data_IF_109819905130
#
_entry.id   IF_109819905130
#
_cell.length_a   1.000
_cell.length_b   1.000
_cell.length_c   1.000
_cell.angle_alpha   90.00
_cell.angle_beta   90.00
_cell.angle_gamma   90.00
#
_symmetry.space_group_name_H-M   'P 1'
#
loop_
_entity.id
_entity.type
_entity.pdbx_description
1 polymer ?
#
# COMPACT_ATOMS: atom_id res chain seq x y z
N UNK A 1 -26.76 3.79 11.94
CA UNK A 1 -25.82 2.81 12.88
C UNK A 1 -26.61 2.19 13.61
N UNK A 2 -27.14 0.61 13.22
CA UNK A 2 -27.50 -0.49 13.81
C UNK A 2 -26.51 -0.65 15.30
N UNK A 3 -26.85 -0.05 16.14
CA UNK A 3 -26.73 -0.46 17.55
C UNK A 3 -27.64 -1.44 17.54
N UNK A 4 -26.92 -3.07 17.44
CA UNK A 4 -27.37 -4.65 17.41
C UNK A 4 -26.66 -4.72 19.19
N UNK A 5 -27.15 -4.20 20.11
CA UNK A 5 -27.28 -4.41 21.26
C UNK A 5 -27.56 -6.08 21.41
N UNK A 6 -26.19 -7.15 21.24
CA UNK A 6 -27.07 -8.40 21.23
C UNK A 6 -27.84 -8.64 22.71
N UNK A 7 -29.19 -8.88 22.33
CA UNK A 7 -29.97 -9.43 23.48
C UNK A 7 -31.58 -8.37 23.09
N UNK A 8 -31.14 -7.29 22.72
CA UNK A 8 -32.06 -6.47 22.77
C UNK A 8 -32.92 -6.07 21.22
N UNK A 9 -34.22 -7.04 21.14
CA UNK A 9 -35.34 -6.66 19.78
C UNK A 9 -35.90 -5.93 20.27
N UNK A 10 -35.53 -4.59 19.34
CA UNK A 10 -36.91 -3.50 19.57
C UNK A 10 -37.55 -4.02 18.28
N UNK A 11 -38.50 -4.45 18.71
CA UNK A 11 -40.20 -4.66 18.06
C UNK A 11 -40.93 -5.83 17.94
N UNK A 12 -40.10 -7.01 18.76
CA UNK A 12 -41.05 -8.28 19.07
C UNK A 12 -42.29 -7.34 20.24
N UNK A 13 -43.35 -7.57 20.24
CA UNK A 13 -44.46 -7.85 21.05
C UNK A 13 -44.16 -8.66 22.20
N UNK A 14 -42.93 -8.13 23.41
CA UNK A 14 -43.32 -8.83 24.48
C UNK A 14 -44.50 -9.42 25.41
N UNK A 15 -45.61 -9.25 24.81
CA UNK A 15 -46.81 -9.39 25.86
C UNK A 15 -47.56 -10.79 25.42
N UNK A 16 -46.79 -11.48 26.88
CA UNK A 16 -46.96 -13.41 27.19
C UNK A 16 -45.92 -13.66 27.03
N UNK A 17 -44.71 -13.31 27.31
CA UNK A 17 -43.65 -13.82 27.27
C UNK A 17 -42.84 -13.60 28.69
N UNK A 18 -42.45 -14.18 29.31
CA UNK A 18 -41.12 -14.10 30.36
C UNK A 18 -40.00 -13.50 29.89
N UNK A 19 -40.19 -12.34 28.86
CA UNK A 19 -38.96 -11.99 28.56
C UNK A 19 -38.60 -10.72 29.67
N UNK A 20 -37.62 -10.43 29.72
CA UNK A 20 -36.75 -9.40 30.13
C UNK A 20 -35.69 -9.04 29.58
N UNK A 21 -36.19 -7.44 29.44
CA UNK A 21 -35.37 -6.31 28.61
C UNK A 21 -33.90 -5.86 29.90
N UNK A 22 -32.68 -6.90 29.63
CA UNK A 22 -32.18 -6.97 30.28
C UNK A 22 -31.18 -5.18 29.93
N UNK A 23 -31.20 -4.38 30.53
CA UNK A 23 -30.18 -3.37 30.63
C UNK A 23 -29.27 -3.04 31.64
N UNK A 24 -27.69 -3.35 31.18
CA UNK A 24 -26.88 -3.28 31.78
C UNK A 24 -26.44 -1.96 32.32
N UNK A 25 -26.90 -1.87 33.22
CA UNK A 25 -26.47 -0.67 34.02
C UNK A 25 -25.98 -0.66 34.81
N UNK A 26 -24.39 -0.35 35.17
CA UNK A 26 -23.37 -0.21 36.17
C UNK A 26 -23.89 0.85 36.93
N UNK A 27 -24.48 0.82 38.12
CA UNK A 27 -25.07 1.90 39.36
C UNK A 27 -24.25 1.93 39.86
N UNK A 28 -22.82 1.00 39.75
CA UNK A 28 -21.32 0.91 40.82
C UNK A 28 -21.34 0.20 42.12
N UNK A 29 -23.17 -0.39 42.64
CA UNK A 29 -23.16 -0.07 44.00
C UNK A 29 -23.38 -2.33 44.43
N UNK A 30 -23.32 -2.62 43.28
CA UNK A 30 -23.76 -3.63 43.20
C UNK A 30 -22.31 -4.94 43.26
N UNK A 31 -21.80 -5.79 43.68
CA UNK A 31 -20.94 -6.77 43.63
C UNK A 31 -21.51 -8.09 43.11
N UNK A 32 -22.83 -8.01 42.43
CA UNK A 32 -23.30 -9.31 42.09
C UNK A 32 -23.02 -9.36 40.53
N UNK A 33 -22.61 -10.38 39.76
CA UNK A 33 -22.45 -10.40 38.15
C UNK A 33 -23.71 -10.30 37.93
N UNK A 34 -24.07 -9.27 37.47
CA UNK A 34 -25.54 -9.11 36.34
C UNK A 34 -26.21 -7.94 37.36
N UNK A 35 -25.91 -6.89 37.44
CA UNK A 35 -26.82 -5.61 37.67
C UNK A 35 -27.81 -5.88 36.50
N UNK A 36 -28.47 -6.32 36.51
CA UNK A 36 -29.71 -6.43 34.91
C UNK A 36 -30.88 -5.89 35.54
N UNK A 37 -31.02 -4.80 34.97
CA UNK A 37 -32.58 -3.69 35.55
C UNK A 37 -33.49 -4.84 34.34
N UNK A 38 -34.31 -5.58 35.26
CA UNK A 38 -35.59 -6.74 34.31
C UNK A 38 -36.58 -5.77 34.65
N UNK A 39 -37.31 -5.69 33.18
CA UNK A 39 -38.74 -5.22 33.20
C UNK A 39 -39.41 -6.39 32.91
N UNK A 40 -40.20 -6.78 33.82
CA UNK A 40 -41.00 -7.91 33.64
C UNK A 40 -42.52 -7.60 33.23
N UNK A 41 -42.87 -7.27 32.07
CA UNK A 41 -44.28 -6.90 32.02
C UNK A 41 -45.33 -7.82 32.00
N UNK A 42 -45.26 -9.07 32.65
CA UNK A 42 -46.21 -9.94 33.37
C UNK A 42 -46.63 -9.32 34.05
N UNK A 43 -46.02 -8.34 35.19
CA UNK A 43 -46.69 -8.43 36.43
C UNK A 43 -47.73 -7.24 36.21
N UNK A 44 -48.77 -7.31 36.45
CA UNK A 44 -50.19 -6.59 36.03
C UNK A 44 -50.05 -5.63 37.63
N UNK A 45 -48.76 -5.30 37.90
CA UNK A 45 -48.61 -4.27 39.16
C UNK A 45 -49.18 -2.62 38.81
N UNK A 46 -50.02 -1.94 39.46
CA UNK A 46 -49.97 -1.01 39.01
C UNK A 46 -48.95 0.16 39.35
N UNK A 47 -49.01 1.52 38.72
CA UNK A 47 -48.66 2.65 38.99
C UNK A 47 -48.87 2.95 40.70
N UNK A 48 -47.68 3.28 40.96
CA UNK A 48 -47.73 3.84 42.49
C UNK A 48 -48.22 5.45 42.20
N UNK A 49 -48.16 6.27 43.52
CA UNK A 49 -48.81 7.38 42.88
C UNK A 49 -48.24 8.04 42.49
N UNK A 50 -46.81 8.08 42.31
CA UNK A 50 -45.66 9.13 41.21
C UNK A 50 -45.95 8.56 40.06
N UNK A 51 -46.57 7.43 39.77
CA UNK A 51 -46.83 7.21 38.33
C UNK A 51 -45.51 5.94 37.99
N UNK A 52 -44.56 5.62 38.98
CA UNK A 52 -43.32 4.26 38.87
C UNK A 52 -44.45 3.16 38.54
N UNK A 53 -43.60 2.12 37.67
CA UNK A 53 -44.41 1.07 37.90
C UNK A 53 -43.98 0.00 39.04
N UNK A 54 -45.33 -0.41 39.44
CA UNK A 54 -44.54 -1.35 40.91
C UNK A 54 -44.26 -2.90 40.40
N UNK A 55 -43.55 -3.47 41.00
CA UNK A 55 -43.07 -4.80 41.16
C UNK A 55 -44.30 -5.18 41.71
N UNK A 56 -44.32 -6.93 41.38
CA UNK A 56 -45.09 -8.01 42.29
C UNK A 56 -44.37 -8.09 44.03
N UNK A 57 -43.19 -7.71 44.32
CA UNK A 57 -42.92 -7.55 45.72
C UNK A 57 -43.56 -5.92 46.44
N UNK A 58 -44.10 -5.27 45.77
CA UNK A 58 -44.15 -3.94 46.29
C UNK A 58 -43.74 -3.15 46.04
N UNK A 59 -41.97 -3.11 45.80
CA UNK A 59 -41.47 -2.24 45.63
C UNK A 59 -41.66 -1.12 44.49
N UNK A 60 -41.26 0.26 44.24
CA UNK A 60 -41.47 0.71 43.73
C UNK A 60 -40.30 0.80 42.61
N UNK A 61 -40.92 -0.01 41.28
CA UNK A 61 -39.84 -0.15 40.38
C UNK A 61 -38.96 1.04 39.41
N UNK A 62 -39.40 1.25 39.08
CA UNK A 62 -38.95 2.80 37.72
C UNK A 62 -39.89 3.59 37.26
N UNK A 63 -39.79 5.05 37.53
CA UNK A 63 -39.87 5.92 36.81
C UNK A 63 -40.45 6.27 35.04
N UNK A 64 -41.42 6.18 34.70
CA UNK A 64 -41.62 6.36 33.18
C UNK A 64 -40.67 6.98 32.41
N UNK A 65 -39.94 6.31 31.91
CA UNK A 65 -38.77 7.47 31.23
C UNK A 65 -39.86 8.41 30.20
N UNK A 66 -40.02 9.40 30.31
CA UNK A 66 -40.41 10.42 29.07
C UNK A 66 -39.74 10.77 28.40
N UNK A 67 -38.77 10.77 28.09
CA UNK A 67 -37.05 11.25 27.47
C UNK A 67 -36.70 9.93 27.14
N UNK A 68 -36.52 9.98 25.51
CA UNK A 68 -35.23 9.45 24.92
C UNK A 68 -33.90 9.02 26.15
N UNK A 69 -33.55 8.25 26.81
CA UNK A 69 -32.54 7.79 27.09
C UNK A 69 -30.87 8.22 26.54
N UNK A 70 -30.44 8.98 26.43
CA UNK A 70 -29.12 8.96 25.72
C UNK A 70 -28.22 8.73 26.38
N UNK A 71 -27.72 7.08 26.09
CA UNK A 71 -26.35 6.83 26.88
C UNK A 71 -25.09 6.96 26.05
N UNK A 72 -24.07 7.50 27.00
CA UNK A 72 -22.93 8.01 25.62
C UNK A 72 -22.08 6.38 26.12
N UNK A 73 -21.75 6.35 25.27
CA UNK A 73 -20.40 5.09 25.07
C UNK A 73 -19.19 6.07 26.16
N UNK A 74 -18.96 5.45 27.22
CA UNK A 74 -17.81 6.00 27.32
C UNK A 74 -17.29 4.77 27.95
N UNK A 75 -15.65 4.99 27.98
CA UNK A 75 -14.13 4.15 28.08
C UNK A 75 -13.82 3.09 27.25
N UNK A 76 -13.92 3.51 25.72
CA UNK A 76 -13.84 3.40 24.65
C UNK A 76 -12.13 4.18 24.51
N UNK A 77 -10.58 3.19 24.48
CA UNK A 77 -9.63 3.86 24.31
C UNK A 77 -9.01 3.57 22.98
N UNK A 78 -8.39 4.69 22.57
CA UNK A 78 -8.16 4.34 21.04
C UNK A 78 -6.55 3.63 21.59
N UNK A 79 -6.38 2.65 20.64
CA UNK A 79 -4.93 2.21 20.99
C UNK A 79 -4.49 2.56 19.76
N UNK A 80 -3.25 3.14 19.57
CA UNK A 80 -2.61 4.15 18.20
C UNK A 80 -1.54 3.63 18.42
N UNK A 81 -1.10 2.87 19.52
CA UNK A 81 0.61 2.40 19.60
C UNK A 81 0.94 0.81 19.17
N UNK A 82 0.50 0.63 18.05
CA UNK A 82 0.98 -0.84 17.71
C UNK A 82 2.25 -1.18 18.03
N UNK A 83 2.27 -2.43 18.31
CA UNK A 83 4.04 -2.98 18.27
C UNK A 83 4.44 -3.49 17.01
N UNK A 84 5.39 -3.72 16.84
CA UNK A 84 6.20 -4.68 15.19
C UNK A 84 5.12 -5.66 15.13
N UNK A 85 4.87 -6.99 16.13
CA UNK A 85 4.18 -7.71 16.26
C UNK A 85 2.77 -7.91 15.52
N UNK A 86 1.98 -6.80 15.70
CA UNK A 86 0.54 -6.05 15.90
C UNK A 86 1.07 -5.84 13.70
N UNK A 87 1.65 -5.11 13.50
CA UNK A 87 1.95 -4.86 11.87
C UNK A 87 2.49 -6.38 11.55
N UNK A 88 3.19 -7.16 12.11
CA UNK A 88 3.72 -8.46 11.38
C UNK A 88 2.12 -9.53 11.00
N UNK A 89 1.42 -9.44 12.36
CA UNK A 89 0.09 -10.28 11.78
C UNK A 89 -0.88 -9.44 11.37
N UNK A 90 -0.90 -7.92 11.29
CA UNK A 90 -1.82 -7.29 9.99
C UNK A 90 -1.64 -7.44 8.13
N UNK A 91 -0.01 -7.37 7.93
CA UNK A 91 0.49 -8.10 6.96
C UNK A 91 0.67 -9.86 6.81
N UNK A 92 0.61 -10.49 7.52
CA UNK A 92 0.72 -12.03 7.22
C UNK A 92 -1.02 -12.23 6.60
N UNK A 93 -2.06 -11.20 6.81
CA UNK A 93 -3.26 -11.66 6.04
C UNK A 93 -3.43 -11.30 4.82
N UNK A 94 -2.55 -10.97 4.31
CA UNK A 94 -2.12 -10.39 2.47
C UNK A 94 -1.57 -11.32 2.19
N UNK A 95 -1.00 -11.98 2.27
CA UNK A 95 -0.19 -12.86 1.90
C UNK A 95 -0.10 -14.41 0.89
N UNK A 96 -1.68 -14.49 1.22
CA UNK A 96 -2.93 -15.47 0.33
C UNK A 96 -2.81 -14.27 -1.43
N UNK A 97 -2.43 -14.70 -2.14
CA UNK A 97 -2.13 -14.78 -3.53
C UNK A 97 -3.55 -15.04 -4.57
N UNK A 98 -4.14 -16.20 -3.79
CA UNK A 98 -5.19 -17.01 -4.82
C UNK A 98 -6.16 -15.84 -4.67
N UNK A 99 -6.81 -15.24 -3.01
CA UNK A 99 -7.77 -14.57 -2.68
C UNK A 99 -8.10 -13.13 -2.74
N UNK A 100 -6.73 -12.58 -2.95
CA UNK A 100 -6.45 -11.47 -2.55
C UNK A 100 -5.48 -10.63 -4.20
N UNK A 101 -5.88 -9.49 -4.54
CA UNK A 101 -5.26 -9.14 -5.80
C UNK A 101 -4.54 -7.96 -5.42
N UNK A 102 -3.45 -7.89 -4.90
CA UNK A 102 -2.62 -6.38 -4.74
C UNK A 102 -1.31 -6.49 -5.46
N UNK A 103 -1.52 -4.96 -6.12
CA UNK A 103 -0.65 -4.54 -7.00
C UNK A 103 0.47 -3.67 -5.98
N UNK A 104 0.17 -3.11 -4.79
CA UNK A 104 0.26 -1.71 -4.59
C UNK A 104 0.58 -2.20 -3.13
N UNK A 105 1.30 -1.80 -2.19
CA UNK A 105 1.46 -1.93 -0.46
C UNK A 105 1.72 -1.17 -0.16
N UNK A 106 1.19 -0.30 0.87
CA UNK A 106 1.60 1.43 1.20
C UNK A 106 1.81 0.98 2.37
N UNK A 107 3.56 1.39 2.80
CA UNK A 107 4.39 1.22 4.34
C UNK A 107 3.38 2.25 5.08
N UNK A 108 2.82 2.78 5.12
CA UNK A 108 2.14 4.16 5.97
C UNK A 108 2.96 4.58 6.39
N UNK A 109 3.04 4.67 7.81
CA UNK A 109 4.11 5.62 8.45
C UNK A 109 5.49 5.10 8.81
N UNK A 110 6.30 5.76 8.61
CA UNK A 110 7.75 5.20 7.93
C UNK A 110 8.64 4.10 9.01
N UNK A 111 8.60 4.36 10.18
CA UNK A 111 9.01 4.07 11.60
C UNK A 111 7.96 2.71 12.08
N UNK A 112 7.05 2.65 11.27
CA UNK A 112 5.60 1.49 11.84
C UNK A 112 5.49 1.71 13.31
N UNK A 113 5.63 0.64 14.47
CA UNK A 113 5.81 0.73 15.64
C UNK A 113 6.60 2.06 16.20
N UNK A 114 8.10 2.55 15.69
CA UNK A 114 8.27 3.36 16.55
C UNK A 114 8.72 4.86 15.66
N UNK A 115 9.76 5.74 15.85
CA UNK A 115 10.06 6.72 15.39
C UNK A 115 11.51 6.91 15.45
N UNK A 116 12.42 5.78 15.04
CA UNK A 116 13.71 5.40 15.07
C UNK A 116 14.24 4.43 13.60
N UNK A 117 15.16 4.50 12.96
CA UNK A 117 16.34 3.67 12.31
C UNK A 117 15.71 2.47 12.33
N UNK A 118 15.89 2.26 13.77
CA UNK A 118 15.84 0.62 13.77
C UNK A 118 14.51 0.24 13.74
N UNK A 119 13.14 0.86 13.91
CA UNK A 119 12.35 0.69 13.78
C UNK A 119 11.67 0.42 12.09
N UNK A 120 11.96 1.97 11.62
CA UNK A 120 11.91 1.69 10.29
C UNK A 120 12.36 0.44 9.63
N UNK A 121 13.85 -0.29 10.13
CA UNK A 121 14.37 -1.54 9.57
C UNK A 121 13.39 -2.56 9.81
N UNK A 122 12.84 -2.69 10.67
CA UNK A 122 12.23 -3.66 11.10
C UNK A 122 11.25 -3.40 10.13
N UNK A 123 10.23 -2.43 10.23
CA UNK A 123 8.60 -2.44 9.57
C UNK A 123 9.36 -2.92 8.00
N UNK A 124 10.38 -2.14 6.95
CA UNK A 124 10.81 -2.92 6.01
C UNK A 124 11.07 -3.97 5.77
N UNK A 125 11.60 -4.56 6.81
CA UNK A 125 11.67 -5.90 6.79
C UNK A 125 10.72 -7.16 6.68
N UNK A 126 9.54 -6.15 7.68
CA UNK A 126 8.30 -6.93 7.42
C UNK A 126 7.88 -7.12 5.66
N UNK A 127 8.02 -6.04 5.72
CA UNK A 127 7.24 -5.09 4.16
C UNK A 127 7.92 -6.23 3.31
N UNK A 128 9.18 -6.05 3.25
CA UNK A 128 10.06 -6.87 2.45
C UNK A 128 9.68 -8.48 2.14
N UNK A 129 9.74 -8.87 3.48
CA UNK A 129 9.06 -10.38 3.80
C UNK A 129 7.56 -10.75 3.00
N UNK A 130 6.54 -9.68 3.29
CA UNK A 130 5.58 -10.19 2.58
C UNK A 130 5.73 -9.94 0.90
N UNK A 131 6.16 -8.95 0.55
CA UNK A 131 6.41 -8.52 -0.95
C UNK A 131 7.46 -9.64 -1.81
N UNK A 132 8.38 -9.77 -1.36
CA UNK A 132 9.39 -11.00 -1.74
C UNK A 132 8.56 -12.61 -1.73
N UNK A 133 7.38 -12.91 -0.77
CA UNK A 133 6.74 -13.96 -0.55
C UNK A 133 5.59 -13.79 -1.39
N UNK A 134 5.08 -12.65 -1.91
CA UNK A 134 4.11 -13.02 -2.95
C UNK A 134 4.36 -12.77 -4.47
N UNK A 135 5.76 -11.58 -4.39
CA UNK A 135 6.08 -11.50 -5.74
C UNK A 135 5.26 -11.14 -6.84
N UNK A 136 3.74 -10.24 -6.28
CA UNK A 136 2.57 -10.07 -7.64
C UNK A 136 2.31 -8.55 -7.06
N UNK A 137 3.66 -8.03 -5.88
CA UNK A 137 2.97 -6.51 -5.82
C UNK A 137 4.71 -5.63 -5.08
N UNK A 138 3.88 -4.48 -4.94
CA UNK A 138 5.31 -3.41 -4.84
C UNK A 138 5.23 -2.66 -3.46
N UNK A 139 5.84 -2.74 -2.45
CA UNK A 139 5.92 -2.05 -1.47
C UNK A 139 6.66 -0.77 -1.40
N UNK A 140 5.84 0.42 -0.81
CA UNK A 140 6.19 1.76 -0.82
C UNK A 140 6.76 2.30 0.42
N UNK A 141 7.77 2.69 0.31
CA UNK A 141 8.35 3.04 2.29
C UNK A 141 8.94 4.26 2.16
N UNK A 142 8.61 5.34 3.17
CA UNK A 142 8.86 6.69 3.65
C UNK A 142 9.94 6.65 4.49
N UNK A 143 11.00 7.16 5.08
CA UNK A 143 11.73 7.64 6.24
C UNK A 143 10.77 7.59 7.36
N UNK A 144 11.35 7.16 8.40
CA UNK A 144 10.75 7.52 9.78
C UNK A 144 10.81 9.13 10.01
N UNK A 145 9.64 9.51 10.83
CA UNK A 145 9.23 10.83 11.04
C UNK A 145 10.12 11.73 11.14
N UNK A 146 10.82 11.58 12.65
CA UNK A 146 11.83 12.43 12.82
C UNK A 146 13.27 12.62 12.20
N UNK A 147 13.06 11.69 10.67
CA UNK A 147 14.69 11.61 9.97
C UNK A 147 14.73 12.91 9.29
N UNK A 148 13.33 13.42 8.89
CA UNK A 148 13.30 14.57 8.39
C UNK A 148 12.31 15.66 8.47
N UNK A 149 11.24 15.37 9.43
CA UNK A 149 10.29 16.61 10.11
C UNK A 149 10.87 16.97 11.17
N UNK A 150 10.79 18.44 11.53
CA UNK A 150 11.77 19.29 12.57
C UNK A 150 13.18 19.52 12.24
N UNK A 151 13.89 18.76 11.25
CA UNK A 151 15.39 18.88 10.88
C UNK A 151 15.91 20.51 10.26
N UNK A 152 16.60 21.28 10.98
CA UNK A 152 16.75 22.83 9.91
C UNK A 152 17.56 22.40 8.84
N UNK A 153 18.57 21.66 8.90
CA UNK A 153 19.59 21.11 7.96
C UNK A 153 18.95 20.24 7.05
N UNK A 154 18.74 20.61 5.83
CA UNK A 154 18.62 19.64 4.07
C UNK A 154 19.71 18.61 4.42
N UNK A 155 21.07 19.43 4.52
CA UNK A 155 22.03 17.88 4.28
C UNK A 155 22.08 16.84 5.47
N UNK A 156 21.70 17.58 7.32
CA UNK A 156 21.34 16.90 8.00
C UNK A 156 20.01 15.61 7.42
N UNK A 157 19.36 16.44 7.46
CA UNK A 157 17.61 15.59 6.64
C UNK A 157 18.30 14.31 6.26
N UNK A 158 18.73 14.99 4.73
CA UNK A 158 19.57 13.95 3.57
C UNK A 158 20.15 12.88 4.35
N UNK A 159 21.41 13.16 5.52
CA UNK A 159 21.87 12.26 6.49
C UNK A 159 21.55 11.24 7.11
N UNK A 160 20.35 10.78 7.76
CA UNK A 160 19.59 10.60 8.22
C UNK A 160 18.86 9.71 7.55
N UNK A 161 18.05 10.35 6.43
CA UNK A 161 17.25 9.14 5.77
C UNK A 161 18.15 8.29 5.20
N UNK A 162 18.94 9.16 4.13
CA UNK A 162 20.77 7.47 3.75
C UNK A 162 21.07 6.76 4.80
N UNK A 163 21.03 6.72 5.92
CA UNK A 163 21.64 5.96 7.26
C UNK A 163 20.10 5.34 7.53
N UNK A 164 19.08 6.07 7.71
CA UNK A 164 18.02 4.80 7.78
C UNK A 164 17.56 3.71 6.79
N UNK A 165 17.91 4.35 5.20
CA UNK A 165 17.69 3.31 4.25
C UNK A 165 19.15 1.80 4.10
N UNK A 166 19.94 2.82 4.64
CA UNK A 166 21.10 1.54 4.49
C UNK A 166 20.99 0.27 5.50
N UNK A 167 20.58 0.54 6.67
CA UNK A 167 20.11 -0.52 7.60
C UNK A 167 19.18 -1.79 6.39
N UNK A 168 17.83 -1.33 5.87
CA UNK A 168 17.13 -1.88 5.65
C UNK A 168 17.23 -3.00 4.36
N UNK A 169 16.73 -3.91 3.69
CA UNK A 169 17.26 -5.15 3.22
C UNK A 169 16.84 -4.24 1.47
N UNK A 170 17.68 -5.20 0.97
CA UNK A 170 17.41 -5.04 -0.21
C UNK A 170 17.14 -5.54 -1.01
N UNK A 171 15.56 -5.05 -1.87
CA UNK A 171 14.83 -5.91 -2.60
C UNK A 171 14.40 -4.70 -3.89
N UNK A 172 14.19 -5.39 -5.19
CA UNK A 172 13.68 -5.06 -6.57
C UNK A 172 12.00 -4.51 -5.64
N UNK A 173 11.19 -5.08 -4.65
CA UNK A 173 9.66 -5.15 -4.86
C UNK A 173 9.51 -4.11 -3.68
N UNK A 174 10.62 -3.04 -3.72
CA UNK A 174 10.45 -2.27 -2.13
C UNK A 174 11.37 -1.05 -2.89
N UNK A 175 10.15 0.00 -3.08
CA UNK A 175 10.51 1.47 -3.28
C UNK A 175 10.26 2.79 -2.07
N UNK A 176 11.59 3.29 -1.94
CA UNK A 176 12.23 4.56 -0.52
C UNK A 176 11.88 5.50 -1.52
N UNK A 177 11.12 6.32 -0.90
CA UNK A 177 10.62 7.78 -1.29
C UNK A 177 12.02 8.82 -0.12
N UNK A 178 11.49 9.60 -0.16
CA UNK A 178 12.72 10.55 0.59
C UNK A 178 12.15 11.37 1.90
N UNK A 179 11.19 11.35 1.83
CA UNK A 179 10.35 13.04 2.31
C UNK A 179 9.04 12.78 2.99
N UNK A 180 8.44 13.70 3.95
CA UNK A 180 6.76 14.28 4.38
C UNK A 180 6.40 15.11 3.41
N UNK A 181 5.20 15.13 3.15
CA UNK A 181 4.37 16.15 2.59
C UNK A 181 3.71 17.06 3.52
N UNK A 182 3.56 18.59 3.67
CA UNK A 182 2.62 19.15 4.53
C UNK A 182 1.44 18.86 3.90
N UNK A 183 0.62 18.91 4.77
CA UNK A 183 -0.82 19.36 4.18
C UNK A 183 -2.09 20.02 4.88
N UNK A 184 -2.79 19.79 4.07
CA UNK A 184 -4.09 20.25 5.03
C UNK A 184 -5.13 19.40 4.91
N UNK A 185 -5.61 18.73 6.70
CA UNK A 185 -6.26 17.72 6.99
C UNK A 185 -7.80 18.30 6.90
N UNK A 186 -8.85 17.93 6.32
CA UNK A 186 -9.72 18.66 6.10
C UNK A 186 -10.99 18.42 6.49
N UNK A 187 -10.67 17.11 7.48
CA UNK A 187 -11.87 16.29 8.57
C UNK A 187 -11.47 16.84 10.23
N UNK A 188 -9.70 16.96 10.49
CA UNK A 188 -9.33 17.87 11.74
C UNK A 188 -9.13 19.31 11.53
N UNK A 189 -9.31 19.79 10.64
CA UNK A 189 -9.46 21.41 10.18
C UNK A 189 -7.89 21.67 10.51
N UNK A 190 -6.47 20.91 10.61
CA UNK A 190 -5.25 21.03 11.02
C UNK A 190 -4.39 20.26 9.61
N UNK A 191 -3.28 21.31 9.66
CA UNK A 191 -1.91 20.71 8.97
C UNK A 191 -1.39 19.85 9.27
N UNK A 192 -0.65 19.26 8.31
CA UNK A 192 0.41 17.52 9.32
C UNK A 192 1.15 17.54 7.51
N UNK A 193 2.20 16.61 8.41
CA UNK A 193 3.03 15.63 7.75
C UNK A 193 2.20 14.54 7.34
N UNK A 194 2.50 14.11 6.15
CA UNK A 194 1.89 12.87 5.78
C UNK A 194 3.28 12.35 5.17
N UNK A 195 3.80 10.77 5.31
CA UNK A 195 4.32 10.10 4.22
C UNK A 195 4.12 10.74 2.83
N UNK A 196 5.04 10.11 2.14
CA UNK A 196 5.04 10.24 0.58
C UNK A 196 4.62 8.24 0.11
N UNK A 197 4.94 7.77 0.43
CA UNK A 197 4.85 6.62 0.16
C UNK A 197 3.61 6.00 -0.43
N UNK A 198 2.20 6.70 -0.03
CA UNK A 198 0.93 6.80 -0.29
C UNK A 198 0.83 7.58 -1.81
N UNK A 199 1.85 8.71 -1.68
CA UNK A 199 1.25 9.93 -3.14
C UNK A 199 2.36 8.57 -3.88
N UNK A 200 3.66 8.09 -4.05
CA UNK A 200 4.35 7.77 -4.70
C UNK A 200 3.71 6.35 -5.52
N UNK A 201 2.96 5.69 -4.26
CA UNK A 201 2.15 4.41 -5.22
C UNK A 201 1.22 5.31 -5.88
N UNK A 202 0.38 6.05 -5.62
CA UNK A 202 -0.25 6.91 -6.38
C UNK A 202 -0.15 7.72 -7.22
N UNK A 203 1.23 8.03 -7.81
CA UNK A 203 1.57 8.19 -9.07
C UNK A 203 2.13 7.00 -10.12
N UNK A 204 2.31 5.85 -9.28
CA UNK A 204 1.98 4.50 -10.29
C UNK A 204 0.89 4.28 -11.06
N UNK A 205 0.05 4.28 -9.67
CA UNK A 205 -1.33 4.26 -10.09
C UNK A 205 -2.17 5.30 -11.41
N UNK A 206 -1.92 6.75 -11.39
CA UNK A 206 -1.79 7.64 -11.78
C UNK A 206 -1.13 7.51 -13.40
N UNK A 207 -0.07 6.51 -13.58
CA UNK A 207 0.30 6.22 -14.44
C UNK A 207 -0.27 5.40 -15.25
N UNK A 208 -0.74 3.99 -14.86
CA UNK A 208 -1.77 3.32 -15.22
C UNK A 208 -2.91 3.86 -16.03
N UNK A 209 -3.65 4.86 -15.38
CA UNK A 209 -4.90 5.83 -15.98
C UNK A 209 -4.41 6.20 -17.49
N UNK A 210 -3.10 7.11 -17.32
CA UNK A 210 -2.69 8.15 -18.47
C UNK A 210 -2.17 6.79 -19.60
N UNK A 211 -1.12 6.26 -19.08
CA UNK A 211 0.09 5.45 -20.29
C UNK A 211 -0.07 4.06 -19.58
N UNK A 212 0.92 3.72 -19.39
CA UNK A 212 0.71 2.10 -18.72
C UNK A 212 1.61 1.82 -17.20
N UNK A 213 1.46 0.60 -16.57
CA UNK A 213 2.67 0.20 -15.56
C UNK A 213 3.96 0.57 -16.15
N UNK A 214 4.20 0.19 -17.05
CA UNK A 214 5.67 0.45 -17.64
C UNK A 214 6.52 1.69 -17.82
N UNK A 215 5.42 2.86 -17.66
CA UNK A 215 6.07 3.83 -17.77
C UNK A 215 7.02 4.23 -16.37
N UNK A 216 7.59 5.41 -16.38
CA UNK A 216 8.26 5.62 -15.34
C UNK A 216 7.12 6.59 -14.53
N UNK A 217 6.88 6.65 -13.43
CA UNK A 217 6.04 7.13 -12.46
C UNK A 217 6.76 8.80 -12.37
N UNK A 218 8.02 8.89 -12.53
CA UNK A 218 8.49 10.15 -12.03
C UNK A 218 8.54 11.25 -13.24
N UNK A 219 9.65 12.24 -12.63
CA UNK A 219 9.49 13.54 -13.63
C UNK A 219 8.38 14.32 -14.09
N UNK A 220 8.69 15.58 -14.29
CA UNK A 220 7.50 16.99 -14.62
C UNK A 220 6.19 15.92 -15.41
N UNK A 221 6.23 15.05 -15.85
CA UNK A 221 5.21 15.08 -16.77
C UNK A 221 3.73 13.95 -16.06
N UNK A 222 4.62 13.59 -15.51
CA UNK A 222 3.75 12.39 -14.37
C UNK A 222 3.91 12.37 -12.93
N UNK A 223 5.55 12.64 -12.72
CA UNK A 223 5.48 12.88 -10.95
C UNK A 223 5.09 13.85 -9.94
N UNK A 224 4.40 14.57 -10.51
CA UNK A 224 3.80 15.61 -10.15
C UNK A 224 3.02 15.26 -8.72
N UNK A 225 3.17 16.02 -7.34
CA UNK A 225 2.50 15.09 -6.00
C UNK A 225 1.41 16.73 -5.51
N UNK A 226 0.30 15.98 -5.73
CA UNK A 226 -1.21 16.69 -5.43
C UNK A 226 -1.27 17.03 -4.12
N UNK A 227 -1.30 18.47 -3.73
CA UNK A 227 -1.56 18.72 -2.32
C UNK A 227 -0.64 19.16 -1.33
N UNK A 228 0.22 19.05 -1.85
CA UNK A 228 1.37 19.56 -0.72
C UNK A 228 1.86 20.74 -0.70
N UNK A 229 1.32 21.71 0.35
CA UNK A 229 1.79 23.30 1.02
C UNK A 229 3.42 23.05 0.41
N UNK A 230 3.98 22.25 1.24
CA UNK A 230 5.63 21.99 1.54
C UNK A 230 6.00 20.84 1.67
N UNK A 231 7.66 20.28 1.37
CA UNK A 231 7.89 19.42 1.83
C UNK A 231 8.66 19.62 3.46
N UNK A 232 9.05 18.51 3.90
CA UNK A 232 9.58 18.46 5.29
C UNK A 232 10.61 19.05 5.14
N UNK A 233 11.72 18.93 4.24
CA UNK A 233 13.08 19.22 3.43
C UNK A 233 13.07 19.78 1.92
N UNK A 234 13.79 20.64 0.94
CA UNK A 234 13.85 20.55 0.00
C UNK A 234 15.77 19.85 -0.62
N UNK A 235 15.78 18.93 -0.99
CA UNK A 235 16.97 18.36 -1.44
C UNK A 235 17.61 19.03 -2.20
N UNK A 236 19.15 20.01 -2.51
CA UNK A 236 19.84 20.28 -3.47
C UNK A 236 20.00 19.20 -4.84
N UNK A 237 21.03 19.78 -5.27
CA UNK A 237 21.57 18.90 -6.19
C UNK A 237 22.31 17.86 -5.65
N UNK A 238 23.21 18.25 -4.83
CA UNK A 238 24.70 17.26 -4.17
C UNK A 238 23.50 16.54 -3.24
N UNK A 239 22.33 16.94 -2.72
CA UNK A 239 22.01 16.01 -1.95
C UNK A 239 20.89 14.86 -2.41
N UNK A 240 20.09 15.37 -3.94
CA UNK A 240 19.49 14.81 -4.67
C UNK A 240 20.61 13.29 -5.00
N UNK A 241 21.59 13.63 -5.76
CA UNK A 241 22.48 12.70 -6.20
C UNK A 241 23.00 11.48 -5.10
N UNK A 242 23.35 12.29 -3.82
CA UNK A 242 23.32 11.36 -2.43
C UNK A 242 22.18 10.43 -2.44
N UNK A 243 21.05 11.31 -2.52
CA UNK A 243 19.56 9.85 -1.90
C UNK A 243 19.80 9.18 -3.24
N UNK A 244 19.73 9.55 -4.50
CA UNK A 244 19.75 8.68 -5.64
C UNK A 244 20.89 7.55 -5.53
N UNK A 245 22.01 7.84 -5.01
CA UNK A 245 22.73 6.52 -5.05
C UNK A 245 22.59 5.36 -4.49
N UNK A 246 22.19 6.37 -2.73
CA UNK A 246 21.57 4.89 -1.98
C UNK A 246 20.26 4.40 -2.06
N UNK A 247 19.73 4.74 -3.28
CA UNK A 247 18.40 4.19 -3.96
C UNK A 247 17.22 4.70 -3.50
N UNK A 248 17.82 5.98 -3.01
CA UNK A 248 16.25 6.32 -2.29
C UNK A 248 15.53 7.49 -3.18
N UNK A 249 14.38 7.84 -3.87
CA UNK A 249 13.89 8.50 -5.16
C UNK A 249 13.38 9.74 -4.18
N UNK A 250 14.47 11.08 -4.50
CA UNK A 250 13.78 12.12 -3.95
C UNK A 250 12.79 12.41 -4.28
N UNK A 251 12.04 13.49 -3.69
CA UNK A 251 10.67 14.19 -4.12
C UNK A 251 11.28 15.81 -3.69
N UNK A 252 11.04 16.04 -4.76
CA UNK A 252 12.40 17.57 -4.85
C UNK A 252 10.31 18.96 -5.15
N UNK A 253 10.62 20.09 -4.14
CA UNK A 253 10.00 21.36 -4.91
C UNK A 253 11.07 22.02 -6.31
N UNK A 254 10.51 22.22 -7.24
CA UNK A 254 10.45 23.13 -8.25
C UNK A 254 10.56 24.10 -8.53
N UNK A 255 11.21 25.54 -8.16
CA UNK A 255 10.55 26.76 -8.32
C UNK A 255 9.57 26.60 -9.96
N UNK A 256 8.18 26.60 -9.92
CA UNK A 256 7.43 27.12 -11.25
C UNK A 256 6.54 25.86 -11.47
N UNK A 257 7.30 24.71 -10.90
CA UNK A 257 6.67 23.24 -11.22
C UNK A 257 6.18 22.44 -10.21
N UNK A 258 5.92 22.83 -9.13
CA UNK A 258 5.70 22.78 -7.66
C UNK A 258 6.45 20.67 -7.05
N UNK A 259 5.93 20.24 -6.29
CA UNK A 259 6.86 19.35 -6.04
C UNK A 259 6.76 17.98 -6.76
N UNK A 260 7.56 17.47 -7.14
CA UNK A 260 7.45 16.10 -7.81
C UNK A 260 8.63 15.29 -7.24
N UNK A 261 8.45 14.10 -7.81
CA UNK A 261 9.12 12.40 -7.64
C UNK A 261 9.61 13.07 -8.98
N UNK A 262 11.31 12.69 -8.56
CA UNK A 262 12.47 12.92 -8.98
C UNK A 262 13.35 11.90 -9.28
N UNK A 263 12.88 10.23 -8.89
CA UNK A 263 13.72 9.42 -9.09
C UNK A 263 12.63 8.07 -9.36
N UNK A 264 13.27 7.12 -9.95
CA UNK A 264 12.71 5.68 -10.48
C UNK A 264 13.31 4.19 -9.78
N UNK A 265 13.85 4.60 -8.59
CA UNK A 265 14.79 3.36 -8.41
C UNK A 265 14.07 2.64 -7.57
N UNK A 266 14.35 1.26 -7.36
CA UNK A 266 13.31 0.02 -6.49
C UNK A 266 15.09 0.08 -5.30
N UNK A 267 14.58 -0.36 -4.03
CA UNK A 267 15.40 -0.59 -3.15
C UNK A 267 16.43 -1.70 -3.40
N UNK A 268 16.81 -2.21 -4.85
CA UNK A 268 17.90 -3.23 -4.59
C UNK A 268 18.86 -2.50 -5.11
N UNK A 269 20.20 -2.85 -4.41
CA UNK A 269 21.34 -2.66 -4.57
C UNK A 269 22.61 -3.04 -5.13
N UNK A 270 22.13 -4.40 -6.22
CA UNK A 270 22.98 -4.75 -6.93
C UNK A 270 22.25 -4.09 -8.48
N UNK A 271 23.35 -4.00 -9.16
CA UNK A 271 22.57 -3.04 -10.77
C UNK A 271 22.56 -4.47 -11.49
N UNK A 272 20.75 -3.82 -11.65
CA UNK A 272 19.93 -4.98 -12.52
C UNK A 272 19.01 -4.33 -13.37
N UNK A 273 18.43 -5.09 -14.29
CA UNK A 273 17.52 -4.44 -15.20
C UNK A 273 16.25 -4.14 -13.99
N UNK A 274 16.16 -4.78 -12.66
CA UNK A 274 14.71 -4.35 -11.97
C UNK A 274 15.62 -3.19 -10.87
N UNK A 275 16.38 -2.88 -11.25
CA UNK A 275 16.84 -1.14 -10.02
C UNK A 275 15.74 -0.03 -10.52
N UNK A 276 15.04 -0.15 -11.48
CA UNK A 276 13.88 0.42 -11.83
C UNK A 276 12.65 -0.35 -11.97
N UNK A 277 12.17 1.18 -10.93
CA UNK A 277 10.45 0.73 -10.53
C UNK A 277 9.39 0.44 -11.84
N UNK A 278 9.51 0.75 -12.89
CA UNK A 278 8.82 0.73 -14.38
C UNK A 278 9.11 -0.50 -14.49
N UNK A 279 10.50 -1.03 -14.79
CA UNK A 279 10.57 -2.59 -15.13
C UNK A 279 10.39 -3.20 -14.17
N UNK A 280 10.07 -3.31 -12.92
CA UNK A 280 9.74 -4.12 -12.20
C UNK A 280 8.23 -3.98 -12.11
N UNK A 281 7.65 -3.01 -12.27
CA UNK A 281 6.16 -2.82 -12.60
C UNK A 281 6.33 -3.91 -14.00
N UNK A 282 6.62 -3.54 -14.96
CA UNK A 282 6.57 -4.50 -16.45
C UNK A 282 6.12 -6.13 -16.07
N UNK A 283 7.30 -6.23 -15.36
CA UNK A 283 7.55 -8.43 -14.97
C UNK A 283 5.97 -8.51 -14.32
N UNK A 284 6.34 -7.52 -13.01
CA UNK A 284 4.91 -7.85 -12.73
C UNK A 284 3.52 -8.06 -13.30
N UNK A 285 3.08 -7.14 -14.19
CA UNK A 285 2.19 -7.00 -15.11
C UNK A 285 2.50 -8.51 -16.13
N UNK A 286 3.47 -8.75 -16.94
CA UNK A 286 3.89 -10.07 -17.26
C UNK A 286 3.58 -11.12 -16.69
N UNK A 287 4.24 -11.14 -15.88
CA UNK A 287 4.20 -12.11 -14.69
C UNK A 287 2.80 -12.73 -14.35
N UNK A 288 2.25 -11.64 -13.85
CA UNK A 288 0.55 -11.84 -13.67
C UNK A 288 -0.45 -12.52 -14.66
N UNK A 289 -0.22 -11.59 -15.82
CA UNK A 289 -0.93 -11.92 -17.09
C UNK A 289 -0.86 -13.49 -17.53
N UNK A 290 0.43 -13.84 -17.39
CA UNK A 290 0.97 -15.26 -18.66
C UNK A 290 0.73 -15.96 -17.32
N UNK A 291 0.94 -15.68 -15.96
CA UNK A 291 0.26 -17.55 -14.92
C UNK A 291 -0.72 -17.45 -14.95
N UNK A 292 -1.61 -16.19 -15.12
CA UNK A 292 -3.15 -16.42 -15.83
C UNK A 292 -3.79 -17.28 -16.91
N UNK A 293 -2.94 -17.13 -17.77
CA UNK A 293 -3.37 -17.60 -19.03
C UNK A 293 -2.27 -19.01 -19.41
N UNK A 294 -1.57 -19.36 -18.48
CA UNK A 294 -0.81 -20.69 -18.34
C UNK A 294 -1.75 -21.60 -17.56
N UNK A 295 -2.41 -21.27 -16.39
CA UNK A 295 -3.33 -21.93 -16.00
C UNK A 295 -3.99 -23.00 -16.79
N UNK A 296 -4.82 -22.56 -18.06
CA UNK A 296 -5.90 -23.25 -18.71
C UNK A 296 -4.68 -24.40 -19.40
N UNK A 297 -3.36 -24.58 -19.25
CA UNK A 297 -2.88 -25.38 -19.77
C UNK A 297 -2.88 -26.80 -19.27
N UNK A 298 -3.02 -26.07 -17.55
CA UNK A 298 -2.63 -27.41 -16.53
C UNK A 298 -4.11 -28.33 -17.10
N UNK A 299 -3.30 -29.49 -16.99
CA UNK A 299 -4.10 -30.88 -17.15
C UNK A 299 -4.26 -31.51 -18.79
N UNK A 300 -3.63 -30.42 -19.30
CA UNK A 300 -3.32 -30.94 -20.90
C UNK A 300 -1.70 -31.61 -20.82
N UNK A 301 -1.80 -32.46 -22.29
CA UNK A 301 -0.71 -32.93 -22.83
C UNK A 301 0.38 -32.17 -22.61
N UNK A 302 1.47 -32.68 -22.49
CA UNK A 302 2.42 -31.63 -22.98
C UNK A 302 3.06 -32.16 -24.11
N UNK A 303 2.64 -32.14 -25.18
CA UNK A 303 2.82 -32.66 -26.87
C UNK A 303 3.20 -30.76 -27.69
N UNK A 304 3.46 -31.19 -28.58
CA UNK A 304 3.41 -30.11 -29.47
C UNK A 304 2.79 -29.41 -30.19
N UNK A 305 1.88 -29.97 -30.10
CA UNK A 305 0.28 -28.78 -30.16
C UNK A 305 0.16 -27.98 -28.97
N UNK A 306 0.01 -28.44 -27.67
CA UNK A 306 -0.38 -27.78 -26.64
C UNK A 306 0.93 -26.27 -26.39
N UNK A 307 2.17 -26.70 -26.59
CA UNK A 307 3.56 -26.23 -26.83
C UNK A 307 3.50 -24.89 -27.81
N UNK A 308 2.84 -25.13 -28.80
CA UNK A 308 2.31 -24.41 -29.75
C UNK A 308 1.04 -23.30 -29.43
N UNK A 309 0.19 -23.58 -28.71
CA UNK A 309 -1.01 -23.16 -28.43
C UNK A 309 -0.36 -22.07 -27.25
N UNK A 310 0.57 -22.64 -26.61
CA UNK A 310 1.01 -21.43 -25.03
C UNK A 310 1.96 -20.56 -26.25
N UNK A 311 2.70 -20.78 -27.01
CA UNK A 311 3.32 -19.53 -27.59
C UNK A 311 2.62 -18.98 -28.29
N UNK A 312 1.02 -19.36 -29.25
CA UNK A 312 0.40 -18.68 -30.34
C UNK A 312 -0.08 -17.94 -29.01
N UNK A 313 -0.63 -17.82 -27.71
CA UNK A 313 -1.52 -16.86 -27.34
C UNK A 313 -0.74 -15.80 -26.19
N UNK A 314 0.67 -16.11 -26.20
CA UNK A 314 2.13 -15.37 -25.02
C UNK A 314 2.85 -14.56 -25.91
N UNK A 315 2.80 -14.72 -27.25
CA UNK A 315 3.58 -14.05 -28.55
C UNK A 315 2.75 -12.63 -28.73
N UNK A 316 1.51 -12.72 -29.31
CA UNK A 316 0.79 -11.71 -29.26
C UNK A 316 0.61 -10.13 -27.96
N UNK A 317 0.52 -10.99 -26.91
CA UNK A 317 0.14 -10.02 -25.65
C UNK A 317 1.77 -9.21 -25.57
N UNK A 318 2.79 -10.18 -25.68
CA UNK A 318 4.25 -9.63 -26.14
C UNK A 318 4.04 -8.44 -26.87
N UNK A 319 3.99 -8.88 -28.18
CA UNK A 319 3.99 -8.39 -29.28
C UNK A 319 2.88 -6.78 -29.16
N UNK A 320 1.91 -6.97 -28.47
CA UNK A 320 1.08 -5.54 -28.08
C UNK A 320 2.03 -4.63 -27.08
N UNK A 321 2.42 -5.21 -26.12
CA UNK A 321 2.92 -4.46 -25.09
C UNK A 321 4.64 -3.76 -26.11
N UNK A 322 4.79 -5.20 -26.52
CA UNK A 322 6.07 -4.03 -27.64
C UNK A 322 5.87 -3.30 -28.58
N UNK A 323 4.65 -3.05 -29.71
CA UNK A 323 4.00 -2.08 -29.78
C UNK A 323 3.84 -0.80 -28.90
N UNK A 324 3.14 -1.43 -27.83
CA UNK A 324 3.04 -0.15 -26.32
C UNK A 324 4.53 0.51 -25.93
N UNK A 325 5.84 -0.19 -26.12
CA UNK A 325 6.97 0.76 -26.18
C UNK A 325 7.62 -0.18 -24.92
N UNK A 326 6.55 -1.03 -24.25
CA UNK A 326 7.12 -1.75 -23.03
C UNK A 326 8.10 -2.45 -22.95
N UNK A 327 8.27 -3.13 -24.17
CA UNK A 327 9.43 -4.16 -24.42
C UNK A 327 10.47 -3.32 -25.93
N UNK A 328 12.02 -3.59 -25.79
CA UNK A 328 12.37 -3.58 -26.78
C UNK A 328 12.51 -4.82 -27.78
N UNK A 329 12.36 -6.21 -26.87
CA UNK A 329 12.58 -7.34 -28.06
C UNK A 329 12.31 -8.18 -26.39
N UNK A 330 11.70 -9.59 -27.55
CA UNK A 330 11.35 -10.76 -26.35
C UNK A 330 11.05 -11.94 -27.61
N UNK A 331 11.66 -13.20 -27.01
CA UNK A 331 11.87 -14.35 -27.41
C UNK A 331 10.87 -15.51 -26.44
N UNK A 332 10.05 -16.21 -26.82
CA UNK A 332 9.39 -17.65 -26.41
C UNK A 332 9.59 -19.03 -26.36
N UNK A 333 10.37 -19.50 -25.83
CA UNK A 333 10.85 -20.66 -25.90
C UNK A 333 10.18 -21.75 -25.59
N UNK A 334 8.92 -22.50 -25.89
CA UNK A 334 8.39 -23.61 -25.61
C UNK A 334 8.92 -24.76 -26.25
N UNK A 335 9.43 -25.27 -26.67
CA UNK A 335 10.10 -26.46 -27.68
C UNK A 335 10.64 -27.83 -27.06
N UNK A 336 10.68 -28.90 -27.76
CA UNK A 336 11.35 -29.97 -27.31
C UNK A 336 12.56 -30.42 -26.46
N UNK A 337 13.58 -28.58 -26.54
CA UNK A 337 14.59 -27.94 -26.44
C UNK A 337 15.07 -28.36 -24.64
N UNK A 338 13.67 -27.67 -24.40
CA UNK A 338 13.50 -27.12 -22.84
C UNK A 338 12.42 -27.81 -22.14
N UNK A 339 11.49 -28.63 -23.16
CA UNK A 339 10.31 -29.69 -22.62
C UNK A 339 10.84 -31.32 -23.03
N UNK A 340 12.36 -31.67 -22.23
CA UNK A 340 12.77 -33.17 -22.45
C UNK A 340 11.79 -34.09 -22.16
N UNK A 341 12.24 -35.11 -22.71
CA UNK A 341 11.85 -36.75 -21.95
C UNK A 341 11.62 -37.03 -20.48
N UNK A 342 13.05 -36.19 -19.82
CA UNK A 342 12.73 -36.27 -18.52
C UNK A 342 12.18 -35.09 -17.81
N UNK A 343 11.28 -34.14 -18.30
CA UNK A 343 10.67 -33.13 -18.05
C UNK A 343 9.34 -33.51 -17.84
N UNK A 344 9.07 -34.17 -19.55
CA UNK A 344 7.54 -34.67 -19.53
C UNK A 344 6.91 -35.95 -18.43
N UNK A 345 8.24 -36.93 -18.13
CA UNK A 345 7.92 -37.70 -17.55
C UNK A 345 7.80 -37.54 -15.93
N UNK A 346 8.16 -35.96 -15.31
CA UNK A 346 7.72 -35.59 -14.49
C UNK A 346 6.53 -35.02 -14.10
N UNK A 347 5.93 -34.21 -15.38
CA UNK A 347 4.29 -33.69 -15.42
C UNK A 347 4.40 -32.73 -15.85
N UNK A 348 5.90 -31.99 -16.05
CA UNK A 348 6.23 -30.30 -16.07
C UNK A 348 5.90 -29.92 -17.34
N UNK A 349 5.53 -28.37 -17.90
CA UNK A 349 5.56 -28.28 -18.59
C UNK A 349 6.77 -26.74 -18.14
N UNK A 350 7.63 -26.47 -19.29
CA UNK A 350 8.48 -25.58 -19.09
C UNK A 350 8.62 -24.97 -20.44
N UNK A 351 8.55 -23.39 -20.09
CA UNK A 351 8.57 -21.88 -20.85
C UNK A 351 9.54 -21.00 -20.89
N UNK A 352 10.27 -20.60 -21.51
CA UNK A 352 11.34 -20.02 -21.02
C UNK A 352 11.09 -18.28 -21.77
N UNK A 353 11.07 -17.23 -20.94
CA UNK A 353 10.40 -15.90 -21.69
C UNK A 353 11.58 -14.98 -21.98
N UNK A 354 12.19 -14.91 -22.81
CA UNK A 354 13.06 -13.65 -22.54
C UNK A 354 12.78 -12.45 -23.05
N UNK A 355 13.15 -11.14 -22.65
CA UNK A 355 12.65 -10.00 -22.49
C UNK A 355 13.49 -9.13 -22.34
N UNK A 356 13.75 -7.91 -23.17
CA UNK A 356 14.69 -6.60 -23.11
C UNK A 356 13.40 -5.72 -22.90
N UNK A 357 13.57 -5.70 -21.67
CA UNK A 357 12.87 -3.86 -21.33
C UNK A 357 13.26 -2.78 -21.71
N UNK A 358 11.95 -1.87 -21.88
CA UNK A 358 12.65 -0.17 -22.32
C UNK A 358 12.92 0.37 -21.20
N UNK A 359 13.99 1.02 -21.05
CA UNK A 359 15.23 1.97 -20.11
C UNK A 359 14.76 3.34 -20.09
N UNK A 360 14.04 4.27 -18.70
CA UNK A 360 14.13 4.81 -18.58
C UNK A 360 15.10 6.02 -18.63
N UNK A 361 14.91 7.12 -19.61
CA UNK A 361 16.33 8.57 -19.35
C UNK A 361 16.73 8.89 -18.15
N UNK A 362 17.39 8.85 -17.42
CA UNK A 362 17.83 9.48 -16.26
C UNK A 362 19.11 10.21 -16.41
N UNK A 363 19.79 10.36 -17.49
CA UNK A 363 20.90 11.86 -17.71
C UNK A 363 20.59 12.06 -18.89
N UNK A 364 20.64 13.43 -19.28
CA UNK A 364 20.67 13.60 -20.34
C UNK A 364 21.91 14.57 -20.70
N UNK A 365 22.79 14.60 -21.33
CA UNK A 365 23.92 15.31 -21.95
C UNK A 365 23.64 16.11 -23.15
N UNK A 366 23.87 17.45 -22.93
CA UNK A 366 23.79 18.42 -24.19
C UNK A 366 24.92 18.92 -24.40
N UNK A 367 25.42 18.97 -25.58
CA UNK A 367 26.79 19.38 -25.34
C UNK A 367 26.67 20.46 -26.89
N UNK A 368 26.86 21.62 -26.53
CA UNK A 368 26.56 22.89 -27.06
C UNK A 368 27.43 23.70 -27.97
N UNK A 369 28.06 23.65 -29.39
CA UNK A 369 29.46 23.75 -29.91
C UNK A 369 29.17 25.09 -30.76
N UNK A 370 29.86 26.27 -30.63
CA UNK A 370 30.01 27.19 -30.94
C UNK A 370 31.00 27.01 -32.33
N UNK A 371 30.40 27.40 -33.38
CA UNK A 371 30.61 27.41 -34.85
C UNK A 371 31.23 28.52 -35.20
N UNK A 372 32.52 28.82 -35.61
CA UNK A 372 32.76 30.08 -36.21
C UNK A 372 31.99 30.56 -37.71
N UNK A 373 31.23 31.33 -38.14
CA UNK A 373 30.69 32.25 -39.05
C UNK A 373 31.57 31.48 -40.51
N UNK A 374 30.47 30.89 -41.18
CA UNK A 374 31.22 30.38 -42.54
C UNK A 374 31.60 28.78 -42.60
N UNK A 375 31.69 28.06 -41.53
CA UNK A 375 31.98 26.71 -41.08
C UNK A 375 30.40 25.88 -41.73
N UNK A 376 30.58 25.03 -42.52
CA UNK A 376 29.63 24.09 -42.60
C UNK A 376 29.13 23.21 -41.46
N UNK A 377 27.69 23.07 -41.24
CA UNK A 377 27.69 21.93 -39.72
C UNK A 377 27.95 20.74 -40.45
N UNK A 378 28.30 20.54 -41.98
CA UNK A 378 28.55 19.13 -41.71
C UNK A 378 30.15 18.50 -41.50
N UNK A 379 30.89 19.73 -41.57
CA UNK A 379 32.31 19.49 -41.04
C UNK A 379 33.05 19.31 -39.76
N UNK A 380 31.37 19.91 -38.34
CA UNK A 380 31.53 19.13 -37.56
C UNK A 380 31.28 18.22 -36.46
N UNK A 381 30.86 17.34 -37.36
CA UNK A 381 29.68 16.27 -37.04
C UNK A 381 30.40 15.26 -37.13
N UNK A 382 31.79 14.60 -37.98
CA UNK A 382 32.48 14.14 -37.87
C UNK A 382 33.50 13.42 -36.70
#
# INVERSE_FOLDING_TARGET
MDHNVSGLNFGEDISGATGSIILNGTDGSSTDAGDNIVFDRTDSGGTDENGNVTLEDGTSGYSVISAPTKTELAGGTDDYALTAGEYESAYDKFEDTESLDINLVLGGRGGGAGDTSSSQDTHVTMLTALVEKRRDCVAFVSPYRSATVGVALSNTATSNVVAAFNLCPSSSYVVFDSAYKYMFDKYNDVFRFVPLNGDTAGLCAFTDQIADSFFSPAGFNRGNVRGAVKLSYNPTKAERDRLYRARINPVVNFPGQGVVLFGDKTALSKPSAFDRINVRRLFLLLEKAIATAAKFQLFEFNDEFTRAQFRNLVEPFLRDIQGRRGITDFSVKADATNNTGEVIDRNEFVADIFIKPARSINFITLNFIAVRTGVSFTEVGG
#
